data_IF_654608217654
#
_entry.id   IF_654608217654
#
_cell.length_a   1.000
_cell.length_b   1.000
_cell.length_c   1.000
_cell.angle_alpha   90.00
_cell.angle_beta   90.00
_cell.angle_gamma   90.00
#
_symmetry.space_group_name_H-M   'P 1'
#
loop_
_entity.id
_entity.type
_entity.pdbx_description
1 polymer ?
#
# COMPACT_ATOMS: atom_id res chain seq x y z
N UNK A 1 42.67 -29.25 42.95
CA UNK A 1 42.44 -28.76 44.34
C UNK A 1 43.78 -28.37 44.65
N UNK A 2 44.57 -27.06 44.67
CA UNK A 2 44.90 -26.20 45.73
C UNK A 2 45.10 -24.36 45.38
N UNK A 3 45.11 -23.89 46.37
CA UNK A 3 44.25 -22.48 46.36
C UNK A 3 45.34 -21.65 46.84
N UNK A 4 45.54 -20.67 46.64
CA UNK A 4 46.11 -18.84 46.83
C UNK A 4 45.29 -18.15 46.28
N UNK A 5 44.74 -17.02 46.57
CA UNK A 5 45.19 -15.95 47.44
C UNK A 5 45.74 -15.00 46.77
N UNK A 6 45.74 -14.04 46.72
CA UNK A 6 44.51 -12.55 46.73
C UNK A 6 45.84 -11.64 47.07
N UNK A 7 45.95 -9.91 46.64
CA UNK A 7 46.06 -9.27 47.23
C UNK A 7 45.83 -7.96 45.81
N UNK A 8 44.85 -6.95 45.98
CA UNK A 8 44.97 -6.01 46.65
C UNK A 8 45.63 -4.80 46.61
N UNK A 9 45.24 -3.17 45.89
CA UNK A 9 46.37 -2.22 45.90
C UNK A 9 45.42 -0.96 44.80
N UNK A 10 45.02 -0.22 45.76
CA UNK A 10 44.36 0.93 45.43
C UNK A 10 44.89 1.97 44.86
N UNK A 11 44.58 2.97 43.99
CA UNK A 11 45.24 4.19 43.76
C UNK A 11 44.05 5.41 43.15
N UNK A 12 44.45 6.37 45.03
CA UNK A 12 43.63 7.46 45.34
C UNK A 12 44.64 8.68 44.10
N UNK A 13 43.89 9.46 43.34
CA UNK A 13 44.11 10.82 43.64
C UNK A 13 43.13 11.74 42.78
N UNK A 14 42.39 12.55 43.55
CA UNK A 14 41.77 14.11 43.07
C UNK A 14 42.35 14.85 42.18
N UNK A 15 41.96 16.03 41.12
CA UNK A 15 42.12 17.00 41.62
C UNK A 15 40.73 17.74 40.73
N UNK A 16 39.92 18.78 41.30
CA UNK A 16 39.64 19.59 41.11
C UNK A 16 40.20 20.85 41.44
N UNK A 17 39.94 22.21 41.44
CA UNK A 17 39.03 23.06 41.72
C UNK A 17 38.92 23.98 40.36
N UNK A 18 37.40 24.73 41.08
CA UNK A 18 36.87 25.99 40.62
C UNK A 18 37.14 26.56 39.26
N UNK A 19 35.67 27.06 38.34
CA UNK A 19 34.36 27.52 38.98
C UNK A 19 34.62 29.16 38.23
N UNK A 20 33.45 29.49 37.96
CA UNK A 20 32.98 30.61 37.57
C UNK A 20 31.80 31.11 36.92
N UNK A 21 30.41 31.45 36.81
CA UNK A 21 29.48 31.69 36.33
C UNK A 21 29.64 33.02 35.01
N UNK A 22 28.84 33.37 34.79
CA UNK A 22 28.58 34.42 33.48
C UNK A 22 27.75 34.64 32.30
N UNK A 23 26.69 34.96 32.53
CA UNK A 23 26.16 35.45 31.29
C UNK A 23 26.41 36.61 30.48
N UNK A 24 25.91 36.73 29.16
CA UNK A 24 26.05 37.66 28.23
C UNK A 24 25.48 37.41 26.97
N UNK A 25 24.13 38.09 26.83
CA UNK A 25 23.70 38.49 25.46
C UNK A 25 24.51 38.98 24.52
N UNK A 26 24.14 38.96 23.14
CA UNK A 26 23.85 40.49 22.00
C UNK A 26 23.78 39.25 20.99
N UNK A 27 22.72 39.73 20.16
CA UNK A 27 22.25 40.99 19.57
C UNK A 27 22.56 40.74 17.92
N UNK A 28 21.53 41.05 17.03
CA UNK A 28 21.89 41.59 15.52
C UNK A 28 22.88 40.35 14.01
N UNK A 29 21.98 40.03 13.07
CA UNK A 29 21.19 41.18 12.71
C UNK A 29 21.41 40.41 10.87
N UNK A 30 20.17 40.80 10.13
CA UNK A 30 20.50 40.01 9.19
C UNK A 30 21.51 40.51 7.73
N UNK A 31 21.51 39.96 6.94
CA UNK A 31 21.84 40.56 4.87
C UNK A 31 21.52 39.66 4.08
N UNK A 32 20.60 40.05 3.88
CA UNK A 32 20.37 39.67 2.17
C UNK A 32 21.34 40.37 1.25
N UNK A 33 21.27 39.53 0.18
CA UNK A 33 22.14 39.74 -1.06
C UNK A 33 21.74 39.72 -2.54
N UNK A 34 20.70 40.47 -2.76
CA UNK A 34 20.43 40.81 -4.42
C UNK A 34 21.44 41.36 -5.07
N UNK A 35 21.64 40.43 -5.88
CA UNK A 35 23.06 40.40 -7.12
C UNK A 35 22.30 40.27 -8.39
N UNK A 36 21.92 41.67 -9.36
CA UNK A 36 21.32 42.06 -10.71
C UNK A 36 22.53 41.95 -10.80
N UNK A 37 22.76 41.70 -12.39
CA UNK A 37 23.78 42.10 -13.44
C UNK A 37 22.91 41.18 -14.58
N UNK A 38 22.69 42.60 -15.70
CA UNK A 38 22.56 42.22 -16.91
C UNK A 38 23.22 42.19 -18.32
N UNK A 39 22.74 41.46 -19.36
CA UNK A 39 23.23 41.50 -20.75
C UNK A 39 24.47 40.55 -21.08
N UNK A 40 24.55 39.78 -22.11
CA UNK A 40 23.55 39.93 -23.60
C UNK A 40 24.92 39.82 -24.40
N UNK A 41 24.74 38.60 -25.47
CA UNK A 41 25.75 38.40 -26.19
C UNK A 41 25.58 36.84 -27.22
N UNK A 42 25.17 37.26 -28.67
CA UNK A 42 24.77 35.87 -29.66
C UNK A 42 25.81 35.08 -30.01
N UNK A 43 25.63 33.83 -30.51
CA UNK A 43 26.15 33.11 -31.24
C UNK A 43 25.41 31.72 -31.41
N UNK A 44 24.86 31.50 -32.35
CA UNK A 44 25.62 30.91 -34.32
C UNK A 44 25.95 29.55 -34.10
N UNK A 45 25.10 28.67 -35.12
CA UNK A 45 25.48 27.81 -35.71
C UNK A 45 24.57 26.52 -35.49
N UNK A 46 23.82 25.84 -36.47
CA UNK A 46 23.39 25.27 -37.77
C UNK A 46 23.69 23.82 -37.37
N UNK A 47 22.94 22.54 -37.72
CA UNK A 47 21.91 22.34 -38.78
C UNK A 47 22.18 21.10 -39.53
N UNK A 48 21.21 20.50 -39.97
CA UNK A 48 21.20 19.07 -40.74
C UNK A 48 20.27 18.17 -40.02
N UNK A 49 19.02 17.76 -41.07
CA UNK A 49 18.91 17.21 -42.36
C UNK A 49 18.20 15.48 -41.89
N UNK A 50 17.49 15.06 -41.79
CA UNK A 50 16.43 15.16 -43.47
C UNK A 50 16.22 13.40 -43.24
N UNK A 51 15.17 12.64 -43.58
CA UNK A 51 14.73 12.25 -44.96
C UNK A 51 13.36 11.96 -44.63
N UNK A 52 11.61 11.86 -45.18
CA UNK A 52 11.15 11.93 -46.61
C UNK A 52 10.76 10.47 -47.22
N UNK A 53 9.58 10.65 -47.15
CA UNK A 53 8.81 9.47 -47.80
C UNK A 53 7.25 9.92 -46.66
N UNK A 54 6.21 10.32 -47.76
CA UNK A 54 5.78 10.91 -48.71
C UNK A 54 5.48 9.73 -49.82
N UNK A 55 4.22 9.64 -49.82
CA UNK A 55 3.14 10.18 -49.52
C UNK A 55 1.45 9.43 -50.38
N UNK A 56 0.95 9.75 -50.29
CA UNK A 56 -0.68 10.25 -51.03
C UNK A 56 -1.62 8.63 -51.53
N UNK A 57 -3.01 8.59 -51.41
CA UNK A 57 -3.71 9.83 -51.80
C UNK A 57 -5.07 8.84 -51.07
N UNK A 58 -6.57 9.10 -50.78
CA UNK A 58 -6.94 10.61 -50.94
C UNK A 58 -8.86 10.36 -50.33
N UNK A 59 -9.52 10.90 -49.44
CA UNK A 59 -10.66 10.64 -49.41
C UNK A 59 -11.40 11.89 -48.17
N UNK A 60 -11.55 12.56 -48.47
CA UNK A 60 -12.09 13.76 -48.06
C UNK A 60 -13.52 13.34 -47.02
N UNK A 61 -13.27 14.46 -45.96
CA UNK A 61 -14.00 14.95 -45.59
C UNK A 61 -15.32 15.16 -44.29
N UNK A 62 -15.22 15.14 -43.25
CA UNK A 62 -15.69 16.63 -43.21
C UNK A 62 -15.74 16.75 -41.77
N UNK A 63 -15.48 17.80 -41.50
CA UNK A 63 -15.45 18.17 -39.71
C UNK A 63 -16.58 18.10 -38.83
N UNK A 64 -16.41 17.99 -37.28
CA UNK A 64 -17.41 18.09 -36.35
C UNK A 64 -16.43 18.67 -35.13
N UNK A 65 -16.71 19.53 -34.32
CA UNK A 65 -16.19 19.88 -33.38
C UNK A 65 -16.03 19.01 -32.11
N UNK A 66 -15.33 19.27 -31.39
CA UNK A 66 -15.08 18.78 -30.33
C UNK A 66 -16.12 18.73 -28.93
N UNK A 67 -16.29 17.52 -27.84
CA UNK A 67 -16.81 17.40 -26.97
C UNK A 67 -15.73 16.60 -25.95
N UNK A 68 -16.03 17.25 -24.96
CA UNK A 68 -14.97 16.43 -23.90
C UNK A 68 -15.35 14.72 -23.14
N UNK A 69 -13.85 14.30 -23.30
CA UNK A 69 -13.83 12.99 -22.82
C UNK A 69 -14.96 12.36 -22.08
N UNK A 70 -16.25 11.93 -22.11
CA UNK A 70 -17.06 11.13 -21.33
C UNK A 70 -16.19 10.14 -20.37
N UNK A 71 -16.22 10.43 -19.38
CA UNK A 71 -15.22 8.97 -18.40
C UNK A 71 -16.13 7.51 -18.45
N UNK A 72 -15.59 6.72 -18.81
CA UNK A 72 -15.66 5.40 -19.13
C UNK A 72 -16.71 5.16 -18.33
N UNK A 73 -17.97 4.49 -18.37
CA UNK A 73 -18.61 3.77 -17.38
C UNK A 73 -18.03 1.99 -17.32
N UNK A 74 -17.82 2.17 -16.63
CA UNK A 74 -17.00 1.15 -16.24
C UNK A 74 -18.18 -0.08 -15.83
N UNK A 75 -18.46 -1.16 -17.11
CA UNK A 75 -19.85 -2.16 -16.92
C UNK A 75 -19.07 -3.28 -16.33
N UNK A 76 -19.36 -2.91 -14.68
CA UNK A 76 -19.24 -3.92 -13.74
C UNK A 76 -19.76 -4.04 -12.73
N UNK A 77 -20.38 -3.11 -12.01
CA UNK A 77 -20.83 -3.41 -10.54
C UNK A 77 -22.05 -2.42 -10.22
N UNK A 78 -22.97 -2.45 -10.07
CA UNK A 78 -24.46 -2.09 -9.91
C UNK A 78 -24.09 -1.17 -8.71
N UNK A 79 -23.17 -0.17 -8.77
CA UNK A 79 -23.37 1.10 -7.90
C UNK A 79 -22.42 1.91 -8.77
N UNK A 80 -22.98 3.27 -8.74
CA UNK A 80 -22.16 4.69 -9.46
C UNK A 80 -20.76 4.80 -8.07
N UNK A 81 -19.95 4.55 -8.87
CA UNK A 81 -18.42 4.97 -8.60
C UNK A 81 -18.60 6.13 -7.67
N UNK A 82 -18.26 6.28 -6.26
CA UNK A 82 -17.99 7.35 -5.36
C UNK A 82 -16.56 7.98 -5.00
N UNK A 83 -16.08 9.11 -5.74
CA UNK A 83 -14.61 9.75 -5.01
C UNK A 83 -14.49 9.69 -3.50
N UNK A 84 -13.73 8.89 -3.51
CA UNK A 84 -12.92 8.89 -1.75
C UNK A 84 -12.09 9.32 -1.52
N UNK A 85 -11.74 10.48 -0.98
CA UNK A 85 -10.74 11.38 -0.44
C UNK A 85 -10.02 10.81 0.28
N UNK A 86 -8.47 10.24 0.36
CA UNK A 86 -7.83 10.00 1.78
C UNK A 86 -7.03 11.40 2.13
N UNK A 87 -7.25 11.80 3.56
CA UNK A 87 -6.96 12.78 4.25
C UNK A 87 -7.46 13.78 3.43
N UNK A 88 -8.42 14.29 2.71
CA UNK A 88 -8.90 15.61 2.00
C UNK A 88 -7.95 15.88 0.49
N UNK A 89 -7.26 14.87 -0.24
CA UNK A 89 -6.70 14.80 -1.34
C UNK A 89 -7.55 13.38 -2.01
N UNK A 90 -7.80 13.36 -3.22
CA UNK A 90 -7.77 12.82 -4.10
C UNK A 90 -7.27 12.13 -5.08
N UNK A 91 -6.70 11.18 -4.48
CA UNK A 91 -5.93 9.90 -5.55
C UNK A 91 -6.41 8.80 -6.52
N UNK A 92 -5.50 8.73 -7.85
CA UNK A 92 -6.18 8.01 -8.73
C UNK A 92 -7.02 7.28 -8.78
N UNK A 93 -6.37 6.32 -7.84
CA UNK A 93 -7.33 4.91 -6.72
C UNK A 93 -8.56 5.40 -6.07
N UNK A 94 -9.29 6.48 -5.97
CA UNK A 94 -10.44 7.57 -5.65
C UNK A 94 -10.91 8.26 -6.23
N UNK A 95 -10.66 8.69 -7.34
CA UNK A 95 -11.07 9.65 -8.01
C UNK A 95 -12.12 9.28 -9.21
N UNK A 96 -12.59 7.65 -9.53
CA UNK A 96 -13.51 7.34 -10.12
C UNK A 96 -13.07 7.42 -11.86
N UNK A 97 -11.96 7.85 -11.85
CA UNK A 97 -11.45 7.30 -13.40
C UNK A 97 -10.49 6.76 -13.75
N UNK A 98 -10.85 5.55 -14.86
CA UNK A 98 -9.76 4.85 -14.94
C UNK A 98 -8.47 5.77 -15.74
N UNK A 99 -7.29 5.61 -14.83
CA UNK A 99 -6.44 6.87 -14.82
C UNK A 99 -5.10 5.91 -15.85
N UNK A 100 -5.37 4.81 -16.13
CA UNK A 100 -4.33 3.49 -17.05
C UNK A 100 -4.75 3.57 -18.34
N UNK A 101 -5.84 3.31 -18.33
CA UNK A 101 -7.24 2.64 -19.07
C UNK A 101 -7.33 1.15 -19.64
N UNK A 102 -7.33 0.56 -18.62
CA UNK A 102 -7.59 -0.86 -18.81
C UNK A 102 -8.96 -1.29 -18.52
N UNK A 103 -9.92 -0.66 -18.05
CA UNK A 103 -10.60 -1.01 -18.43
C UNK A 103 -11.35 -0.98 -16.79
N UNK A 104 -10.36 -0.82 -16.18
CA UNK A 104 -11.17 -0.97 -14.16
C UNK A 104 -10.95 0.04 -14.00
N UNK A 105 -11.85 0.67 -12.60
CA UNK A 105 -12.19 2.17 -12.04
C UNK A 105 -11.68 1.74 -10.37
N UNK A 106 -10.66 2.87 -10.39
CA UNK A 106 -9.94 2.56 -8.40
C UNK A 106 -10.42 1.46 -7.80
N UNK A 107 -11.41 1.33 -7.14
CA UNK A 107 -11.73 -0.06 -6.09
C UNK A 107 -12.14 -1.21 -6.81
N UNK A 108 -12.58 -1.19 -8.15
CA UNK A 108 -12.86 -2.51 -9.26
C UNK A 108 -11.66 -2.67 -9.89
N UNK A 109 -10.48 -1.93 -9.98
CA UNK A 109 -8.88 -2.53 -10.22
C UNK A 109 -8.09 -3.17 -9.52
N UNK A 110 -7.94 -4.51 -9.29
CA UNK A 110 -6.87 -5.30 -8.83
C UNK A 110 -5.48 -4.22 -8.26
N UNK A 111 -5.09 -3.63 -8.98
CA UNK A 111 -3.67 -2.58 -8.66
C UNK A 111 -3.72 -1.34 -7.52
N UNK A 112 -4.89 -1.18 -7.75
CA UNK A 112 -5.49 0.09 -6.45
C UNK A 112 -5.45 -0.91 -5.27
N UNK A 113 -4.89 -0.44 -4.36
CA UNK A 113 -4.83 -1.34 -2.74
C UNK A 113 -5.79 -0.01 -1.44
N UNK A 114 -6.02 0.90 -2.61
CA UNK A 114 -7.04 1.61 -1.46
C UNK A 114 -6.99 3.72 -1.84
N UNK A 115 -7.72 3.97 -1.86
CA UNK A 115 -8.44 5.33 -2.00
C UNK A 115 -6.78 6.50 -1.75
N UNK A 116 -5.72 6.01 -1.42
CA UNK A 116 -4.69 6.49 -0.74
C UNK A 116 -3.64 6.26 -1.37
N UNK A 117 -4.06 5.87 -2.46
CA UNK A 117 -2.96 5.24 -4.07
C UNK A 117 -3.17 6.22 -5.02
N UNK A 118 -1.98 6.83 -5.91
CA UNK A 118 -1.89 7.08 -6.81
C UNK A 118 -1.41 6.69 -8.29
N UNK A 119 -1.35 5.64 -8.39
CA UNK A 119 -0.76 4.41 -9.46
C UNK A 119 -2.10 3.48 -9.57
N UNK A 120 -2.45 2.77 -10.60
CA UNK A 120 -3.45 2.31 -11.30
C UNK A 120 -2.84 0.64 -11.75
N UNK A 121 -1.56 1.20 -12.09
CA UNK A 121 -1.03 -0.04 -12.96
C UNK A 121 0.15 -0.46 -12.42
N UNK A 122 0.28 -0.87 -10.90
CA UNK A 122 1.18 -0.87 -9.72
C UNK A 122 1.23 -1.09 -8.60
N UNK A 123 1.00 -2.23 -7.88
CA UNK A 123 1.23 -2.21 -5.90
C UNK A 123 1.60 -1.12 -5.18
N UNK A 124 2.70 -0.08 -6.04
CA UNK A 124 3.59 0.81 -5.71
C UNK A 124 2.57 2.00 -5.40
N UNK A 125 1.93 2.63 -3.98
CA UNK A 125 0.60 3.78 -3.95
C UNK A 125 1.35 4.76 -4.43
N UNK A 126 2.90 5.22 -4.97
CA UNK A 126 2.89 6.52 -5.83
C UNK A 126 2.54 7.85 -5.15
N UNK A 127 2.79 7.88 -3.81
CA UNK A 127 2.16 8.85 -2.90
C UNK A 127 3.50 9.79 -3.01
N UNK A 128 3.80 11.16 -2.92
CA UNK A 128 4.43 12.00 -1.68
C UNK A 128 4.40 11.33 -0.24
N UNK A 129 5.96 10.88 -0.02
CA UNK A 129 6.55 10.19 0.96
C UNK A 129 6.59 9.10 1.02
N UNK A 130 6.15 8.16 0.29
CA UNK A 130 5.87 6.76 0.04
C UNK A 130 7.33 6.16 0.39
N UNK A 131 8.29 6.92 0.07
CA UNK A 131 10.03 6.48 -0.26
C UNK A 131 10.57 6.74 1.11
N UNK A 132 10.32 6.22 2.41
CA UNK A 132 10.24 6.44 3.36
C UNK A 132 11.91 6.51 3.79
N UNK A 133 12.80 6.62 5.22
CA UNK A 133 14.07 6.61 5.38
C UNK A 133 14.57 5.13 4.78
N UNK A 134 15.74 5.10 4.58
CA UNK A 134 16.59 4.31 3.83
C UNK A 134 16.42 2.88 5.07
N UNK A 135 15.75 1.54 4.16
CA UNK A 135 15.67 0.43 5.42
C UNK A 135 14.29 0.60 6.12
N UNK A 136 13.66 1.71 6.36
CA UNK A 136 12.67 1.75 7.40
C UNK A 136 11.53 1.57 6.72
N UNK A 137 10.11 0.94 7.23
CA UNK A 137 9.23 0.99 6.57
C UNK A 137 8.07 1.10 7.97
N UNK A 138 7.10 1.86 7.83
CA UNK A 138 5.75 2.27 8.93
C UNK A 138 4.49 1.17 8.24
N UNK A 139 3.46 1.62 8.47
CA UNK A 139 1.91 1.05 7.84
C UNK A 139 2.36 1.40 6.25
N UNK A 140 3.10 0.57 5.49
CA UNK A 140 2.71 0.70 3.69
C UNK A 140 1.27 0.83 3.10
N UNK A 141 0.43 0.95 3.96
CA UNK A 141 -0.73 0.64 3.19
C UNK A 141 -2.02 2.13 3.85
N UNK A 142 -1.24 2.63 4.20
CA UNK A 142 -1.53 4.50 4.86
C UNK A 142 -0.87 5.19 4.34
N UNK A 143 -0.69 6.78 4.99
CA UNK A 143 -0.81 7.75 3.31
C UNK A 143 0.76 8.65 3.64
N UNK A 144 1.46 8.20 4.81
CA UNK A 144 2.45 8.60 5.28
C UNK A 144 4.48 7.45 5.44
N UNK A 145 5.37 7.86 5.77
CA UNK A 145 6.49 6.62 6.09
C UNK A 145 7.06 6.95 7.30
N UNK A 146 5.96 7.74 7.49
CA UNK A 146 7.04 8.42 9.03
C UNK A 146 6.60 7.32 10.41
N UNK A 147 6.90 6.90 11.34
CA UNK A 147 6.62 6.12 12.64
C UNK A 147 5.57 6.92 13.52
N UNK A 148 5.37 8.44 12.95
CA UNK A 148 4.58 9.23 14.18
C UNK A 148 3.46 9.26 14.77
N UNK A 149 2.26 8.32 14.03
CA UNK A 149 0.91 8.60 13.45
C UNK A 149 0.49 7.23 14.22
N UNK A 150 0.69 5.93 14.11
CA UNK A 150 0.85 4.81 13.99
C UNK A 150 1.06 4.04 14.81
N UNK A 151 2.56 3.90 15.19
CA UNK A 151 3.45 3.24 16.03
C UNK A 151 3.94 1.87 15.65
N UNK A 152 3.86 1.86 13.85
CA UNK A 152 4.61 0.58 13.26
C UNK A 152 5.76 0.76 12.84
N UNK A 153 6.39 0.03 13.38
CA UNK A 153 8.46 -0.09 12.72
C UNK A 153 8.62 -1.45 12.30
N UNK A 154 8.70 -1.46 11.50
CA UNK A 154 9.59 -1.97 10.88
C UNK A 154 11.31 -1.60 10.04
N UNK A 155 12.21 -2.54 10.31
CA UNK A 155 13.59 -2.37 9.28
C UNK A 155 13.64 -3.08 7.79
N UNK A 156 14.38 -3.45 7.29
CA UNK A 156 14.45 -4.42 6.32
C UNK A 156 15.82 -4.53 6.49
N UNK A 157 16.74 -4.21 6.93
CA UNK A 157 17.78 -4.78 7.41
C UNK A 157 17.52 -5.75 8.98
N UNK A 158 16.36 -5.89 9.08
CA UNK A 158 15.50 -7.17 10.05
C UNK A 158 15.19 -8.48 9.09
N UNK A 159 15.16 -8.03 7.91
CA UNK A 159 14.89 -9.15 6.63
C UNK A 159 15.91 -9.93 6.35
N UNK A 160 15.91 -11.32 6.92
CA UNK A 160 17.40 -12.52 6.40
C UNK A 160 17.08 -12.51 5.12
N UNK A 161 16.41 -12.42 4.05
CA UNK A 161 16.83 -12.33 2.81
C UNK A 161 17.37 -11.04 2.32
N UNK A 162 18.23 -10.04 3.08
CA UNK A 162 18.59 -8.97 2.44
C UNK A 162 19.91 -8.85 3.01
N UNK A 163 20.46 -9.58 1.66
CA UNK A 163 21.87 -10.51 1.64
C UNK A 163 22.43 -9.90 0.21
N UNK A 164 24.14 -9.81 0.20
CA UNK A 164 24.61 -9.60 -1.19
C UNK A 164 24.57 -10.43 -2.00
N UNK A 165 24.73 -9.93 -3.06
CA UNK A 165 24.41 -8.71 -3.60
C UNK A 165 23.10 -7.94 -3.84
N UNK A 166 22.26 -8.55 -3.35
CA UNK A 166 20.99 -8.15 -4.02
C UNK A 166 20.12 -7.14 -3.15
N UNK A 167 20.08 -7.61 -1.93
CA UNK A 167 19.56 -6.75 -0.16
C UNK A 167 18.47 -6.61 -0.53
N UNK A 168 17.26 -7.87 -1.04
CA UNK A 168 15.81 -7.51 -0.99
C UNK A 168 15.37 -7.29 0.38
N UNK A 169 14.26 -6.95 0.92
CA UNK A 169 13.28 -6.05 -0.03
C UNK A 169 13.68 -4.83 -0.80
N UNK A 170 14.76 -4.19 -0.66
CA UNK A 170 15.38 -2.27 -1.03
C UNK A 170 15.83 -2.86 -2.16
N UNK A 171 16.77 -3.69 -2.58
CA UNK A 171 16.89 -4.22 -3.96
C UNK A 171 18.93 -3.94 -4.27
N UNK A 172 19.31 -4.29 -5.42
CA UNK A 172 20.94 -4.00 -5.45
C UNK A 172 21.03 -2.89 -5.14
N UNK A 173 22.43 -2.08 -4.72
CA UNK A 173 22.84 -1.29 -4.09
C UNK A 173 22.15 -0.81 -3.28
N UNK A 174 21.11 -1.12 -2.28
CA UNK A 174 20.94 -0.70 -0.82
C UNK A 174 22.03 -1.03 0.12
N UNK A 175 22.16 -0.10 1.01
CA UNK A 175 22.93 -0.56 2.35
C UNK A 175 21.90 -0.99 3.46
N UNK A 176 20.97 -1.76 3.39
CA UNK A 176 20.15 -2.66 4.24
C UNK A 176 20.44 -3.53 4.55
N UNK A 177 21.70 -3.97 4.30
CA UNK A 177 21.94 -5.47 4.71
C UNK A 177 21.58 -6.00 6.05
N UNK A 178 21.30 -7.51 5.82
CA UNK A 178 20.41 -8.26 7.21
C UNK A 178 21.42 -8.05 8.84
N UNK A 179 20.66 -7.11 9.37
CA UNK A 179 21.49 -7.58 10.90
C UNK A 179 20.62 -7.91 12.01
N UNK A 180 20.29 -9.04 12.53
CA UNK A 180 19.46 -9.56 13.69
C UNK A 180 19.59 -8.70 14.71
N UNK A 181 20.74 -7.23 14.86
CA UNK A 181 20.72 -6.50 15.74
C UNK A 181 20.19 -4.73 15.40
N UNK A 182 19.76 -4.67 13.96
CA UNK A 182 19.67 -3.32 13.41
C UNK A 182 18.32 -2.86 14.18
N UNK A 183 19.24 -1.65 14.59
CA UNK A 183 18.24 -0.46 15.58
C UNK A 183 17.11 -0.01 14.69
N UNK A 184 16.02 -0.57 14.77
CA UNK A 184 14.40 0.39 14.52
C UNK A 184 14.02 1.59 15.01
N UNK A 185 14.26 2.88 14.37
CA UNK A 185 14.07 3.89 14.92
C UNK A 185 13.11 4.21 15.40
N UNK A 186 12.07 5.05 16.54
CA UNK A 186 10.85 4.99 16.99
C UNK A 186 10.20 3.72 18.21
N UNK A 187 11.74 2.84 18.29
CA UNK A 187 11.30 1.61 19.21
C UNK A 187 12.64 1.08 19.88
N UNK A 188 12.55 0.16 20.94
CA UNK A 188 13.61 -0.36 21.60
C UNK A 188 13.57 -1.72 21.13
N UNK A 189 12.66 -2.22 20.62
CA UNK A 189 12.44 -3.62 20.22
C UNK A 189 13.52 -4.79 19.55
N UNK A 190 14.05 -5.26 19.20
CA UNK A 190 14.68 -6.25 18.50
C UNK A 190 13.72 -6.51 17.24
N UNK A 191 14.65 -6.93 16.03
CA UNK A 191 14.11 -7.32 14.68
C UNK A 191 13.43 -8.80 15.06
N UNK A 192 13.61 -9.92 16.12
CA UNK A 192 12.78 -10.62 16.62
C UNK A 192 11.40 -10.15 17.17
N UNK A 193 11.56 -9.40 18.34
CA UNK A 193 10.02 -9.51 18.65
C UNK A 193 9.06 -8.51 17.90
N UNK A 194 9.68 -7.03 16.68
CA UNK A 194 9.17 -6.73 15.77
C UNK A 194 8.28 -7.56 15.23
N UNK A 195 9.28 -8.44 14.45
CA UNK A 195 8.81 -10.41 13.80
C UNK A 195 7.47 -10.59 14.08
N UNK A 196 7.48 -11.20 15.15
CA UNK A 196 6.42 -11.79 16.15
C UNK A 196 5.40 -10.70 16.20
N UNK A 197 5.85 -9.36 17.00
CA UNK A 197 4.74 -9.03 17.43
C UNK A 197 4.30 -7.08 17.14
N UNK A 198 3.40 -6.67 16.45
CA UNK A 198 3.67 -5.22 16.84
C UNK A 198 2.91 -4.51 17.66
N UNK A 199 3.00 -3.11 18.44
CA UNK A 199 2.50 -2.64 19.09
C UNK A 199 0.62 -2.81 18.70
N UNK A 200 -0.34 -2.45 19.96
CA UNK A 200 -1.71 -2.40 19.46
C UNK A 200 -1.89 -1.21 18.54
N UNK A 201 -1.27 -0.10 18.94
CA UNK A 201 -1.53 1.34 17.92
C UNK A 201 -1.34 0.48 16.45
N UNK A 202 -0.10 -0.10 16.42
CA UNK A 202 -0.04 -0.13 14.90
C UNK A 202 -1.17 -0.94 14.49
N UNK A 203 -1.88 -1.93 15.07
CA UNK A 203 -2.40 -3.37 14.60
C UNK A 203 -3.57 -2.57 14.21
N UNK A 204 -4.20 -1.11 15.48
CA UNK A 204 -5.76 -0.50 15.48
C UNK A 204 -5.69 0.23 14.03
N UNK A 205 -4.41 1.34 13.82
CA UNK A 205 -4.41 1.54 12.27
C UNK A 205 -3.94 0.96 11.06
N UNK A 206 -3.27 0.09 10.73
CA UNK A 206 -2.66 -0.49 10.02
C UNK A 206 -3.60 -1.86 9.53
N UNK A 207 -3.92 -2.30 10.91
CA UNK A 207 -4.31 -3.62 10.62
C UNK A 207 -5.50 -3.91 9.87
N UNK A 208 -6.32 -2.73 9.71
CA UNK A 208 -7.56 -2.46 9.24
C UNK A 208 -7.40 -1.82 7.39
N UNK A 209 -6.17 -1.99 7.19
CA UNK A 209 -5.63 -1.17 5.93
C UNK A 209 -4.51 -2.40 5.23
N UNK A 210 -4.21 -3.39 6.12
CA UNK A 210 -3.36 -4.44 5.46
C UNK A 210 -4.55 -5.26 4.47
N UNK A 211 -4.30 -5.53 3.51
CA UNK A 211 -4.46 -6.44 2.10
C UNK A 211 -4.80 -7.89 3.01
N UNK A 212 -5.34 -8.76 2.43
CA UNK A 212 -5.41 -10.17 2.98
C UNK A 212 -4.59 -10.59 1.96
N UNK A 213 -3.66 -11.54 2.86
CA UNK A 213 -2.28 -12.05 2.24
C UNK A 213 -0.81 -11.38 2.15
N UNK A 214 -1.38 -9.97 3.25
CA UNK A 214 -0.32 -8.86 3.89
C UNK A 214 0.43 -8.71 5.04
N UNK A 215 1.24 -8.28 5.24
CA UNK A 215 1.80 -7.68 6.48
C UNK A 215 1.89 -6.51 6.22
N UNK A 216 1.10 -5.69 7.27
CA UNK A 216 1.51 -4.00 7.38
C UNK A 216 2.20 -3.41 6.54
N UNK A 217 3.66 -3.94 6.43
CA UNK A 217 4.81 -3.18 5.97
C UNK A 217 4.80 -3.55 4.50
N UNK A 218 4.25 -4.32 3.73
CA UNK A 218 3.87 -4.35 1.97
C UNK A 218 4.57 -5.52 1.84
N UNK A 219 4.78 -6.43 2.53
CA UNK A 219 5.13 -8.07 2.21
C UNK A 219 4.28 -8.53 1.99
N UNK A 220 3.41 -9.61 0.92
CA UNK A 220 2.24 -10.11 0.30
C UNK A 220 2.84 -11.15 -0.37
N UNK A 221 1.58 -12.15 -0.10
CA UNK A 221 1.89 -13.61 -0.77
C UNK A 221 1.06 -13.24 -2.11
N UNK A 222 1.84 -13.26 -3.25
CA UNK A 222 1.45 -12.82 -4.48
C UNK A 222 2.28 -14.00 -5.53
N UNK A 223 1.34 -14.57 -6.39
CA UNK A 223 0.22 -15.02 -6.51
C UNK A 223 -0.78 -15.09 -5.33
N UNK A 224 -1.59 -15.01 -5.08
CA UNK A 224 -2.23 -15.17 -3.65
C UNK A 224 -2.81 -16.72 -3.41
N UNK A 225 -1.99 -17.17 -2.01
CA UNK A 225 -2.28 -18.99 -2.10
C UNK A 225 -0.94 -19.73 -2.53
N UNK A 226 0.07 -18.56 -2.94
CA UNK A 226 1.09 -19.44 -3.48
C UNK A 226 2.09 -19.55 -2.15
N UNK A 227 3.03 -19.66 -2.44
CA UNK A 227 4.44 -20.14 -1.73
C UNK A 227 5.09 -18.67 -1.63
N UNK A 228 5.36 -17.86 -2.41
CA UNK A 228 6.29 -16.77 -2.98
C UNK A 228 5.74 -15.17 -1.71
N UNK A 229 6.92 -14.35 -1.45
CA UNK A 229 6.49 -13.30 -0.95
C UNK A 229 7.16 -12.22 -1.45
N UNK A 230 6.29 -11.02 -1.86
CA UNK A 230 6.85 -9.97 -2.70
C UNK A 230 6.81 -8.79 -2.17
N UNK A 231 7.98 -8.13 -2.04
CA UNK A 231 7.54 -6.73 -1.76
C UNK A 231 6.70 -5.83 -2.57
N UNK A 232 5.78 -5.24 -1.93
CA UNK A 232 5.20 -4.09 -2.98
C UNK A 232 5.65 -2.79 -3.16
N UNK A 233 6.33 -2.33 -2.60
CA UNK A 233 7.27 -1.22 -2.52
C UNK A 233 8.34 -1.68 -3.34
N UNK A 234 8.23 -2.23 -4.44
CA UNK A 234 9.76 -2.59 -5.43
C UNK A 234 9.75 -1.74 -6.32
N UNK A 235 10.61 -0.48 -6.82
CA UNK A 235 11.21 0.40 -7.28
C UNK A 235 12.96 0.39 -8.36
N UNK A 236 12.34 0.64 -9.58
CA UNK A 236 13.60 0.85 -10.45
C UNK A 236 13.13 2.89 -10.71
N UNK A 237 14.79 2.86 -10.00
CA UNK A 237 14.72 4.53 -10.64
C UNK A 237 13.75 5.59 -10.10
N UNK A 238 13.29 5.34 -8.99
CA UNK A 238 11.45 6.25 -8.40
C UNK A 238 10.30 5.53 -8.38
N UNK A 239 10.30 4.51 -9.53
CA UNK A 239 9.26 4.08 -10.18
C UNK A 239 8.88 2.33 -9.56
N UNK A 240 7.19 2.02 -9.12
CA UNK A 240 7.25 1.51 -9.02
C UNK A 240 7.36 -0.06 -10.12
N UNK A 241 7.71 -1.17 -9.47
CA UNK A 241 8.14 -1.98 -10.68
C UNK A 241 7.22 -3.20 -10.03
N UNK A 242 6.96 -3.81 -8.87
CA UNK A 242 6.02 -4.70 -9.04
C UNK A 242 4.92 -4.53 -9.61
N UNK A 243 3.84 -5.39 -9.80
CA UNK A 243 2.64 -5.31 -10.72
C UNK A 243 2.21 -7.06 -10.71
N UNK A 244 1.23 -6.99 -10.99
CA UNK A 244 0.34 -8.87 -10.67
C UNK A 244 1.41 -9.56 -11.79
N UNK A 245 1.34 -9.06 -13.09
CA UNK A 245 2.07 -9.23 -14.34
C UNK A 245 3.29 -9.68 -13.91
N UNK A 246 4.17 -9.14 -13.05
CA UNK A 246 5.62 -9.31 -13.03
C UNK A 246 6.11 -9.86 -11.88
N UNK A 247 4.95 -10.51 -10.63
CA UNK A 247 4.91 -10.85 -9.43
C UNK A 247 5.86 -12.06 -9.42
N UNK A 248 6.28 -12.87 -10.85
CA UNK A 248 7.33 -13.97 -10.78
C UNK A 248 8.98 -13.49 -11.23
N UNK A 249 8.94 -12.26 -11.40
CA UNK A 249 10.16 -12.03 -11.85
C UNK A 249 10.79 -10.84 -10.57
N UNK A 250 11.83 -11.20 -10.17
CA UNK A 250 12.22 -11.03 -8.30
C UNK A 250 13.19 -9.97 -8.94
N UNK A 251 13.12 -9.37 -9.66
CA UNK A 251 14.11 -7.80 -10.27
C UNK A 251 13.18 -7.16 -10.38
N UNK A 252 12.00 -7.14 -9.91
CA UNK A 252 10.56 -6.02 -10.26
C UNK A 252 10.06 -6.13 -9.36
N UNK A 253 9.53 -7.20 -8.55
CA UNK A 253 9.12 -7.91 -7.41
C UNK A 253 10.25 -8.26 -5.96
N UNK A 254 10.88 -7.86 -5.58
CA UNK A 254 11.95 -7.96 -4.57
C UNK A 254 10.78 -9.04 -3.85
N UNK A 255 11.72 -10.05 -3.29
CA UNK A 255 11.14 -10.92 -2.40
C UNK A 255 11.28 -10.26 -0.89
N UNK A 256 10.58 -10.82 0.40
CA UNK A 256 10.32 -10.32 1.41
C UNK A 256 10.11 -11.80 2.47
N UNK A 257 10.70 -11.30 3.76
CA UNK A 257 9.76 -11.80 5.02
C UNK A 257 8.97 -11.04 5.31
N UNK A 258 7.80 -12.16 5.56
CA UNK A 258 6.56 -11.48 6.26
C UNK A 258 6.69 -11.34 7.57
N UNK A 259 6.25 -9.75 8.37
CA UNK A 259 5.94 -9.54 9.72
C UNK A 259 4.88 -10.14 9.86
N UNK A 260 5.07 -11.49 10.93
CA UNK A 260 3.70 -12.91 11.46
C UNK A 260 3.13 -11.50 12.41
N UNK A 261 3.87 -10.61 13.17
CA UNK A 261 3.05 -9.65 14.52
C UNK A 261 2.35 -9.09 13.30
N UNK A 262 1.60 -8.76 12.75
CA UNK A 262 0.46 -8.63 12.01
C UNK A 262 0.64 -8.45 10.66
N UNK A 263 0.49 -9.94 10.58
CA UNK A 263 0.29 -10.54 9.13
C UNK A 263 -1.05 -10.83 8.65
N UNK A 264 -2.30 -10.56 8.14
CA UNK A 264 -3.24 -10.57 7.60
C UNK A 264 -3.60 -11.54 6.66
N UNK A 265 -4.09 -12.81 7.03
CA UNK A 265 -4.28 -13.91 6.23
C UNK A 265 -4.95 -14.03 5.20
N UNK A 266 -4.83 -14.86 4.48
CA UNK A 266 -5.86 -15.22 3.01
C UNK A 266 -6.19 -16.70 3.43
N UNK A 267 -7.47 -16.26 4.17
CA UNK A 267 -8.57 -17.69 4.08
C UNK A 267 -9.00 -17.99 3.32
N UNK A 268 -9.62 -19.18 2.56
CA UNK A 268 -9.92 -19.85 1.65
C UNK A 268 -11.25 -19.43 1.18
N UNK A 269 -11.92 -18.42 1.93
CA UNK A 269 -13.03 -18.00 1.65
C UNK A 269 -12.84 -16.53 1.28
N UNK A 270 -11.75 -15.75 1.65
CA UNK A 270 -11.22 -14.60 1.64
C UNK A 270 -11.04 -13.98 -0.08
N UNK A 271 -11.44 -12.83 -0.10
CA UNK A 271 -10.60 -12.64 -1.01
C UNK A 271 -9.26 -11.92 -0.88
N UNK A 272 -8.26 -12.23 -1.45
CA UNK A 272 -6.88 -11.99 -1.39
C UNK A 272 -6.10 -10.84 -2.18
N UNK A 273 -5.41 -10.42 -1.98
CA UNK A 273 -4.46 -9.53 -3.01
C UNK A 273 -4.11 -10.19 -4.50
N UNK A 274 -4.37 -9.71 -5.70
CA UNK A 274 -4.49 -10.34 -6.78
C UNK A 274 -5.62 -11.42 -7.37
N UNK A 275 -6.56 -11.62 -6.30
CA UNK A 275 -7.35 -12.51 -6.63
C UNK A 275 -8.80 -11.62 -6.44
N UNK A 276 -10.04 -12.08 -7.80
CA UNK A 276 -10.80 -11.37 -8.11
C UNK A 276 -12.20 -12.39 -8.19
N UNK A 277 -11.75 -13.45 -7.71
CA UNK A 277 -13.30 -14.41 -7.49
C UNK A 277 -12.86 -15.44 -6.29
N UNK A 278 -13.94 -15.64 -5.81
CA UNK A 278 -13.75 -16.69 -4.66
C UNK A 278 -13.64 -18.69 -5.61
N UNK A 279 -13.01 -19.23 -4.55
CA UNK A 279 -13.25 -20.30 -4.63
C UNK A 279 -14.72 -21.59 -5.03
N UNK A 280 -15.05 -22.22 -5.55
CA UNK A 280 -16.62 -22.28 -6.04
C UNK A 280 -17.29 -22.70 -5.02
N UNK A 281 -16.29 -23.65 -3.90
CA UNK A 281 -17.07 -23.88 -2.54
C UNK A 281 -17.62 -22.98 -1.42
N UNK A 282 -16.92 -21.96 -2.06
CA UNK A 282 -17.30 -20.68 -1.17
C UNK A 282 -18.37 -19.89 -1.26
N UNK A 283 -19.24 -20.23 -2.76
CA UNK A 283 -20.34 -20.02 -3.15
C UNK A 283 -21.30 -20.85 -2.72
N UNK A 284 -22.87 -20.43 -2.20
CA UNK A 284 -23.58 -21.08 -1.66
C UNK A 284 -24.50 -22.06 -3.12
N UNK A 285 -24.70 -23.43 -2.93
CA UNK A 285 -25.58 -24.27 -3.90
C UNK A 285 -26.40 -23.01 -4.77
N UNK A 286 -26.81 -22.58 -5.84
CA UNK A 286 -27.86 -21.83 -6.41
C UNK A 286 -28.79 -22.48 -5.83
N UNK A 287 -30.32 -21.45 -5.53
CA UNK A 287 -31.37 -22.26 -4.92
C UNK A 287 -31.78 -23.00 -6.17
N UNK A 288 -31.87 -24.41 -5.34
CA UNK A 288 -32.89 -25.37 -6.21
C UNK A 288 -33.97 -24.82 -6.93
N UNK A 289 -34.01 -24.68 -8.00
CA UNK A 289 -35.08 -24.78 -8.86
C UNK A 289 -36.11 -25.06 -8.38
N UNK A 290 -37.02 -24.33 -7.64
CA UNK A 290 -37.67 -25.62 -6.79
C UNK A 290 -38.55 -26.20 -7.95
N UNK A 291 -38.84 -27.69 -8.02
CA UNK A 291 -39.68 -28.29 -8.78
C UNK A 291 -41.06 -28.07 -7.80
N UNK A 292 -42.35 -26.90 -8.75
CA UNK A 292 -42.95 -26.50 -8.18
C UNK A 292 -43.91 -28.08 -7.22
N UNK A 293 -44.04 -27.80 -6.08
CA UNK A 293 -44.76 -28.45 -5.33
C UNK A 293 -46.48 -27.38 -4.89
N UNK A 294 -47.02 -27.63 -5.72
CA UNK A 294 -48.13 -27.08 -5.40
C UNK A 294 -48.60 -27.44 -4.25
N UNK A 295 -48.52 -26.41 -3.32
CA UNK A 295 -49.28 -26.76 -2.00
C UNK A 295 -50.53 -25.56 -1.04
N UNK A 296 -51.17 -25.67 -1.36
CA UNK A 296 -52.82 -24.75 -0.96
C UNK A 296 -51.96 -24.96 0.83
N UNK A 297 -52.11 -23.21 1.20
CA UNK A 297 -52.76 -22.66 2.42
C UNK A 297 -52.60 -22.87 3.56
N UNK A 298 -51.89 -21.84 4.49
CA UNK A 298 -51.98 -21.85 5.38
C UNK A 298 -51.61 -20.47 6.60
N UNK A 299 -52.53 -19.71 7.14
CA UNK A 299 -52.67 -18.69 7.47
C UNK A 299 -50.91 -18.16 8.83
N UNK A 300 -50.63 -16.79 8.62
CA UNK A 300 -50.96 -15.70 9.63
C UNK A 300 -49.62 -16.06 10.88
N UNK A 301 -48.54 -15.36 10.97
CA UNK A 301 -47.65 -15.11 11.95
C UNK A 301 -47.07 -13.94 11.24
N UNK A 302 -47.24 -13.16 12.69
CA UNK A 302 -46.79 -12.15 12.90
C UNK A 302 -45.29 -12.31 13.44
N UNK A 303 -44.33 -12.01 13.12
CA UNK A 303 -43.06 -11.90 13.21
C UNK A 303 -42.44 -10.52 12.47
N UNK A 304 -41.76 -9.37 13.90
CA UNK A 304 -40.79 -9.04 13.39
C UNK A 304 -39.29 -9.36 12.67
N UNK A 305 -39.34 -8.84 11.05
CA UNK A 305 -38.57 -8.95 10.59
C UNK A 305 -37.09 -7.71 10.18
N UNK A 306 -36.10 -7.91 10.81
CA UNK A 306 -34.97 -7.11 9.95
C UNK A 306 -35.18 -7.66 8.62
N UNK A 307 -34.97 -5.90 7.69
CA UNK A 307 -34.61 -6.62 6.26
C UNK A 307 -33.62 -7.45 5.57
N UNK A 308 -33.83 -8.80 5.38
CA UNK A 308 -33.03 -9.05 4.65
C UNK A 308 -33.21 -8.90 3.24
N UNK A 309 -32.05 -8.20 2.82
CA UNK A 309 -31.94 -8.09 1.23
C UNK A 309 -31.89 -8.54 0.49
N UNK A 310 -32.82 -9.14 -0.41
CA UNK A 310 -32.92 -9.67 -1.61
C UNK A 310 -31.93 -9.22 -2.33
N UNK A 311 -30.94 -9.56 -2.79
CA UNK A 311 -30.10 -9.34 -3.42
C UNK A 311 -29.49 -10.62 -3.62
N UNK A 312 -29.04 -11.76 -4.60
CA UNK A 312 -28.28 -13.18 -5.28
C UNK A 312 -28.10 -13.60 -4.06
N UNK A 313 -27.50 -15.04 -4.14
CA UNK A 313 -26.93 -15.95 -3.10
C UNK A 313 -24.86 -15.39 -3.60
N UNK A 314 -24.84 -14.47 -3.21
CA UNK A 314 -23.01 -14.14 -3.91
C UNK A 314 -22.76 -14.20 -2.00
N UNK A 315 -22.36 -15.46 -1.39
CA UNK A 315 -22.56 -15.39 0.32
C UNK A 315 -21.25 -16.43 0.51
N UNK A 316 -20.32 -15.78 0.30
CA UNK A 316 -19.16 -17.18 0.50
C UNK A 316 -18.14 -16.29 1.16
N UNK A 317 -17.72 -14.87 0.78
CA UNK A 317 -16.50 -14.24 1.06
C UNK A 317 -17.16 -13.41 2.84
N UNK A 318 -16.03 -14.13 3.66
CA UNK A 318 -15.74 -13.84 4.60
C UNK A 318 -15.08 -12.39 4.96
N UNK A 319 -15.73 -11.82 6.41
CA UNK A 319 -15.58 -10.44 6.44
C UNK A 319 -15.45 -10.32 7.64
N UNK A 320 -14.49 -9.45 8.85
CA UNK A 320 -14.46 -9.53 10.16
C UNK A 320 -15.91 -9.12 10.49
N UNK A 321 -16.53 -9.23 11.58
CA UNK A 321 -17.62 -9.25 12.44
C UNK A 321 -18.21 -7.36 11.94
N UNK A 322 -19.19 -6.78 11.30
CA UNK A 322 -19.48 -5.68 11.23
C UNK A 322 -19.26 -5.46 10.01
N UNK A 323 -18.35 -5.56 8.72
CA UNK A 323 -17.96 -5.40 7.96
C UNK A 323 -18.45 -6.06 6.71
N UNK A 324 -18.98 -5.27 5.57
CA UNK A 324 -20.00 -5.79 4.52
C UNK A 324 -18.80 -5.93 3.80
N UNK A 325 -19.50 -7.45 2.94
CA UNK A 325 -18.37 -8.05 1.83
C UNK A 325 -18.73 -7.22 0.51
N UNK A 326 -17.20 -7.14 -0.17
CA UNK A 326 -17.61 -6.38 -1.34
C UNK A 326 -16.86 -6.58 -2.44
N UNK A 327 -16.49 -6.55 -3.54
CA UNK A 327 -15.24 -6.88 -4.26
C UNK A 327 -15.51 -8.13 -5.99
N UNK A 328 -16.89 -8.69 -5.32
CA UNK A 328 -17.57 -9.60 -6.19
C UNK A 328 -18.27 -8.86 -7.04
N UNK A 329 -18.72 -9.28 -8.01
CA UNK A 329 -19.83 -8.71 -9.20
C UNK A 329 -20.96 -8.70 -8.63
N UNK A 330 -21.42 -9.33 -8.12
CA UNK A 330 -22.91 -9.54 -7.01
C UNK A 330 -23.33 -9.21 -5.39
N UNK A 331 -21.67 -8.69 -5.38
CA UNK A 331 -22.09 -7.71 -3.85
C UNK A 331 -22.55 -5.96 -3.96
N UNK A 332 -22.73 -5.73 -3.13
CA UNK A 332 -23.34 -3.91 -3.48
C UNK A 332 -21.64 -3.24 -2.76
N UNK A 333 -21.91 -1.84 -4.08
CA UNK A 333 -19.93 -1.47 -3.40
C UNK A 333 -20.96 -1.14 -2.16
N UNK A 334 -19.66 -0.65 -1.51
CA UNK A 334 -19.42 -0.13 0.14
C UNK A 334 -19.69 1.44 0.49
N UNK A 335 -20.39 1.33 1.69
CA UNK A 335 -20.97 2.55 1.89
C UNK A 335 -20.14 4.38 1.90
N UNK A 336 -20.80 4.79 1.85
CA UNK A 336 -19.96 6.08 1.72
C UNK A 336 -18.68 6.45 2.60
N UNK A 337 -17.88 7.27 2.13
CA UNK A 337 -16.44 6.84 3.44
C UNK A 337 -16.16 5.47 3.60
N UNK A 338 -16.05 4.67 3.07
CA UNK A 338 -15.55 3.39 2.57
C UNK A 338 -14.85 2.97 1.41
N UNK A 339 -13.99 1.97 1.61
CA UNK A 339 -13.78 1.45 -0.20
C UNK A 339 -13.41 -0.28 0.02
N UNK A 340 -13.69 -0.71 -1.07
CA UNK A 340 -13.42 -2.22 -0.74
C UNK A 340 -11.36 -2.89 -0.63
N UNK A 341 -11.60 -3.29 0.35
CA UNK A 341 -10.26 -3.85 0.52
C UNK A 341 -9.84 -5.51 0.73
N UNK A 342 -9.33 -5.94 -0.36
CA UNK A 342 -9.70 -7.87 -0.80
C UNK A 342 -10.76 -8.18 -0.25
N UNK A 343 -12.33 -7.36 -0.33
CA UNK A 343 -13.20 -7.98 -0.46
C UNK A 343 -13.84 -7.69 0.56
N UNK A 344 -13.35 -6.74 1.80
CA UNK A 344 -14.38 -6.17 2.96
C UNK A 344 -14.09 -4.66 2.85
N UNK A 345 -15.44 -4.11 3.20
CA UNK A 345 -15.51 -2.68 3.03
C UNK A 345 -14.89 -1.80 4.66
N UNK A 346 -13.80 -1.49 3.74
CA UNK A 346 -12.57 -0.68 5.37
C UNK A 346 -13.14 0.94 4.94
N UNK A 347 -12.69 1.67 6.44
CA UNK A 347 -13.55 2.88 6.25
C UNK A 347 -11.64 3.44 5.62
N UNK A 348 -12.31 4.98 4.81
CA UNK A 348 -11.13 5.88 4.72
C UNK A 348 -10.23 6.51 5.38
N UNK A 349 -9.16 6.21 5.07
CA UNK A 349 -7.71 7.00 6.34
C UNK A 349 -8.35 8.60 6.10
N UNK A 350 -8.62 9.36 7.47
CA UNK A 350 -8.67 10.78 8.06
C UNK A 350 -7.87 11.45 8.44
#
# INVERSE_FOLDING_TARGET
>A
MVAFAGCGGSDESANSPDGSAGSGASAGSGGGSAGSSTGGGSGTGTGGAGQDGGGGTSGTGTGGAGTGGTGGTGTGGTGACVPAKCQGKLYACGDCIDNDNDGKVDMEDPDCLGPCHNAENTYYGSIPGQAGPACTVDCYFDQDSGSGNDDCHWNHECDPLSVAPNYPPEGPGSTCAYDPNANTPGTSQSCTQLMDKQSNACLSFCGDLTPNGCDCFGCCNLPAGGNQWVWLGSEKSGVGSCTLKDVNDPTKCQPCTPVKGCLNTCEKCELCLGKTELPPECSPPPPDAGTGGSGTGGTGGSGTGGTAGSGGSCGGQICPVGKQPCGLSCQPACPSGQFCLTGCCTAVPT
#
